data_IF_952875648024
#
_entry.id   IF_952875648024
#
_cell.length_a   1.000
_cell.length_b   1.000
_cell.length_c   1.000
_cell.angle_alpha   90.00
_cell.angle_beta   90.00
_cell.angle_gamma   90.00
#
_symmetry.space_group_name_H-M   'P 1'
#
loop_
_entity.id
_entity.type
_entity.pdbx_description
1 polymer ?
#
# COMPACT_ATOMS: atom_id res chain seq x y z
N UNK A 1 0.84 -7.44 12.01
CA UNK A 1 1.46 -8.36 11.61
C UNK A 1 1.88 -8.73 10.18
N UNK A 2 2.18 -8.33 9.41
CA UNK A 2 2.13 -9.37 7.91
C UNK A 2 3.48 -9.92 7.93
N UNK A 3 3.16 -11.49 7.81
CA UNK A 3 4.28 -11.99 7.69
C UNK A 3 4.79 -12.15 6.12
N UNK A 4 6.01 -11.72 5.46
CA UNK A 4 6.38 -11.93 4.40
C UNK A 4 6.36 -12.80 3.25
N UNK A 5 6.75 -13.92 4.26
CA UNK A 5 6.96 -15.37 3.54
C UNK A 5 5.63 -16.28 3.19
N UNK A 6 4.53 -15.70 3.80
CA UNK A 6 3.34 -16.30 3.79
C UNK A 6 2.56 -15.76 2.68
N UNK A 7 2.15 -14.15 2.98
CA UNK A 7 1.74 -13.77 1.90
C UNK A 7 2.61 -12.54 0.61
N UNK A 8 2.61 -13.37 -0.24
CA UNK A 8 3.39 -12.51 -1.44
C UNK A 8 2.77 -11.79 -2.03
N UNK A 9 1.38 -11.79 -2.12
CA UNK A 9 0.78 -10.76 -2.50
C UNK A 9 0.87 -9.26 -2.10
N UNK A 10 1.28 -7.83 -2.63
CA UNK A 10 1.50 -6.93 -2.30
C UNK A 10 0.07 -6.45 -2.28
N UNK A 11 -0.06 -5.57 -0.52
CA UNK A 11 -1.49 -5.03 -0.21
C UNK A 11 -1.63 -3.39 -0.98
N UNK A 12 -2.60 -3.92 -1.91
CA UNK A 12 -3.40 -2.78 -2.65
C UNK A 12 -4.67 -1.83 -1.61
N UNK A 13 -3.87 -1.23 -0.55
CA UNK A 13 -5.14 -0.17 0.32
C UNK A 13 -5.08 1.20 -0.66
N UNK A 14 -6.36 1.17 -0.51
CA UNK A 14 -7.14 2.84 -1.00
C UNK A 14 -6.59 3.79 0.21
N UNK A 15 -5.71 4.69 -0.21
CA UNK A 15 -5.27 5.61 0.77
C UNK A 15 -5.97 6.99 0.47
N UNK A 16 -6.02 7.61 1.13
CA UNK A 16 -6.71 9.58 1.20
C UNK A 16 -5.15 9.89 0.71
N UNK A 17 -4.93 10.53 -0.52
CA UNK A 17 -3.65 11.39 -0.60
C UNK A 17 -4.40 13.04 -0.20
N UNK A 18 -3.84 13.53 0.51
CA UNK A 18 -4.54 14.96 1.46
C UNK A 18 -3.95 16.37 -0.17
N UNK A 19 -3.41 15.71 -0.64
CA UNK A 19 -2.58 16.17 -1.64
C UNK A 19 -3.26 16.43 -3.06
N UNK A 20 -4.18 15.12 -2.86
CA UNK A 20 -5.07 15.14 -4.59
C UNK A 20 -6.65 15.06 -3.74
N UNK A 21 -6.82 14.48 -2.66
CA UNK A 21 -8.15 15.10 -2.08
C UNK A 21 -8.71 13.50 -2.52
N UNK A 22 -8.11 12.79 -2.73
CA UNK A 22 -8.87 11.43 -3.53
C UNK A 22 -8.39 10.26 -2.87
N UNK A 23 -9.22 8.99 -2.67
CA UNK A 23 -8.32 7.84 -2.46
C UNK A 23 -7.93 7.49 -3.48
N UNK A 24 -6.77 7.42 -3.31
CA UNK A 24 -5.55 6.44 -4.77
C UNK A 24 -4.76 5.23 -4.05
N UNK A 25 -5.20 4.65 -5.02
CA UNK A 25 -4.27 3.10 -5.17
C UNK A 25 -2.72 3.40 -4.14
N UNK A 26 -2.41 2.87 -3.03
CA UNK A 26 -0.97 2.93 -2.30
C UNK A 26 -0.89 1.40 -2.64
N UNK A 27 0.20 1.71 -3.72
CA UNK A 27 1.32 0.13 -3.78
C UNK A 27 2.01 -0.17 -3.23
N UNK A 28 2.24 -0.69 -2.27
CA UNK A 28 3.84 -0.66 -1.24
C UNK A 28 5.01 -0.76 -2.25
N UNK A 29 5.61 0.43 -2.08
CA UNK A 29 6.84 0.11 -2.51
C UNK A 29 8.07 -0.04 -1.89
N UNK A 30 9.07 -0.93 -2.23
CA UNK A 30 10.30 -1.19 -1.48
C UNK A 30 11.08 0.28 -0.93
N UNK A 31 10.49 0.44 0.54
CA UNK A 31 11.51 1.69 1.55
C UNK A 31 12.95 1.38 0.69
N UNK A 32 13.66 2.25 0.91
CA UNK A 32 15.18 1.98 0.31
C UNK A 32 15.91 2.02 1.73
#
# INVERSE_FOLDING_TARGET
>A
TKNKRNMPEKMEIKKFDPVVRKHVPYKEAKIK
#
